data_IF_386623879954
#
_entry.id   IF_386623879954
#
_cell.length_a   1.000
_cell.length_b   1.000
_cell.length_c   1.000
_cell.angle_alpha   90.00
_cell.angle_beta   90.00
_cell.angle_gamma   90.00
#
_symmetry.space_group_name_H-M   'P 1'
#
loop_
_entity.id
_entity.type
_entity.pdbx_description
1 polymer ?
#
# COMPACT_ATOMS: atom_id res chain seq x y z
N UNK A 1 -48.23 11.92 -24.25
CA UNK A 1 -47.12 10.98 -24.90
C UNK A 1 -45.95 12.02 -23.76
N UNK A 2 -45.19 11.28 -22.99
CA UNK A 2 -43.82 11.69 -22.25
C UNK A 2 -42.46 11.14 -22.48
N UNK A 3 -41.27 11.27 -23.12
CA UNK A 3 -40.26 10.78 -23.55
C UNK A 3 -39.81 10.29 -21.95
N UNK A 4 -39.50 9.12 -21.86
CA UNK A 4 -38.20 8.93 -20.72
C UNK A 4 -36.53 9.62 -21.21
N UNK A 5 -36.56 10.53 -20.38
CA UNK A 5 -34.83 11.33 -20.40
C UNK A 5 -34.17 10.30 -20.00
N UNK A 6 -33.12 9.61 -21.01
CA UNK A 6 -31.91 8.74 -20.37
C UNK A 6 -31.42 9.38 -19.24
N UNK A 7 -31.25 8.89 -18.30
CA UNK A 7 -30.59 9.13 -16.75
C UNK A 7 -29.23 7.94 -17.33
N UNK A 8 -27.74 9.03 -18.08
CA UNK A 8 -26.21 8.93 -17.76
C UNK A 8 -25.31 9.45 -17.59
N UNK A 9 -25.21 9.66 -16.05
CA UNK A 9 -24.38 10.84 -15.27
C UNK A 9 -23.95 10.21 -14.20
N UNK A 10 -24.24 9.45 -13.43
CA UNK A 10 -23.79 9.43 -11.93
C UNK A 10 -22.88 8.33 -11.41
N UNK A 11 -22.37 7.25 -12.46
CA UNK A 11 -21.63 6.37 -11.86
C UNK A 11 -20.26 6.80 -12.14
N UNK A 12 -19.63 7.66 -12.59
CA UNK A 12 -18.41 7.87 -12.22
C UNK A 12 -18.42 9.04 -11.29
N UNK A 13 -19.02 10.04 -10.61
CA UNK A 13 -19.13 10.69 -9.73
C UNK A 13 -18.95 10.23 -8.10
N UNK A 14 -19.81 9.13 -7.89
CA UNK A 14 -19.73 8.37 -6.81
C UNK A 14 -18.73 7.38 -6.64
N UNK A 15 -18.18 6.77 -7.73
CA UNK A 15 -16.75 5.83 -7.44
C UNK A 15 -15.47 6.40 -7.80
N UNK A 16 -15.83 7.92 -7.81
CA UNK A 16 -14.32 8.77 -7.38
C UNK A 16 -14.53 8.85 -5.45
N UNK A 17 -15.47 9.14 -5.28
CA UNK A 17 -15.86 10.20 -3.61
C UNK A 17 -15.75 8.55 -2.91
N UNK A 18 -15.89 7.76 -3.36
CA UNK A 18 -16.16 6.31 -2.58
C UNK A 18 -14.32 6.09 -2.71
N UNK A 19 -13.74 6.32 -3.95
CA UNK A 19 -11.95 6.15 -4.07
C UNK A 19 -11.48 7.73 -3.04
N UNK A 20 -11.86 8.44 -2.74
CA UNK A 20 -11.37 9.42 -2.62
C UNK A 20 -11.19 9.27 -0.66
N UNK A 21 -12.49 8.41 -0.36
CA UNK A 21 -12.64 8.47 0.96
C UNK A 21 -12.16 7.07 1.90
N UNK A 22 -12.09 6.08 0.78
CA UNK A 22 -11.27 4.72 0.97
C UNK A 22 -9.62 5.22 1.39
N UNK A 23 -9.13 6.12 0.25
CA UNK A 23 -7.43 6.46 0.19
C UNK A 23 -7.54 7.36 1.39
N UNK A 24 -7.99 8.36 2.08
CA UNK A 24 -7.97 8.46 3.19
C UNK A 24 -7.62 7.86 4.33
N UNK A 25 -8.66 6.84 4.39
CA UNK A 25 -8.97 6.38 5.45
C UNK A 25 -8.09 5.55 5.70
N UNK A 26 -7.22 4.28 4.61
CA UNK A 26 -5.95 3.69 4.64
C UNK A 26 -4.98 4.53 5.28
N UNK A 27 -4.66 5.52 4.50
CA UNK A 27 -3.99 6.59 5.03
C UNK A 27 -3.53 6.98 6.33
N UNK A 28 -4.71 7.13 7.05
CA UNK A 28 -4.69 7.42 8.80
C UNK A 28 -4.86 6.44 9.38
N UNK A 29 -5.00 5.31 8.93
CA UNK A 29 -5.14 3.84 9.52
C UNK A 29 -3.65 3.54 9.76
N UNK A 30 -2.81 3.61 8.52
CA UNK A 30 -1.30 3.20 8.79
C UNK A 30 -0.43 4.09 9.11
N UNK A 31 -0.58 5.72 9.42
CA UNK A 31 -0.28 6.90 10.09
C UNK A 31 -0.67 6.21 11.23
N UNK A 32 -1.45 5.58 11.83
CA UNK A 32 -1.65 5.49 13.28
C UNK A 32 -1.19 4.45 14.05
N UNK A 33 -1.14 3.12 12.98
CA UNK A 33 -0.15 2.15 13.03
C UNK A 33 1.42 2.44 13.40
N UNK A 34 1.58 3.17 12.12
CA UNK A 34 3.41 3.61 12.24
C UNK A 34 3.83 5.01 13.58
N UNK A 35 2.95 4.98 13.65
CA UNK A 35 2.77 6.11 15.36
C UNK A 35 2.65 5.17 16.70
N UNK A 36 2.23 4.35 17.04
CA UNK A 36 2.02 3.24 17.50
C UNK A 36 3.54 2.06 17.61
N UNK A 37 3.61 2.18 16.44
CA UNK A 37 5.03 1.52 16.39
C UNK A 37 6.14 1.81 15.64
N UNK A 38 6.58 3.12 16.63
CA UNK A 38 8.37 3.82 15.51
C UNK A 38 9.11 2.70 15.68
N UNK A 39 9.08 1.74 16.10
CA UNK A 39 10.28 1.32 16.48
C UNK A 39 10.30 -0.18 15.27
N UNK A 40 9.34 -0.28 14.45
CA UNK A 40 9.47 -1.48 12.80
C UNK A 40 10.14 -0.21 12.05
N UNK A 41 9.60 0.87 11.98
CA UNK A 41 10.19 1.85 10.91
C UNK A 41 11.70 1.97 11.45
N UNK A 42 12.34 2.14 12.54
CA UNK A 42 13.67 2.33 12.77
C UNK A 42 14.51 1.20 12.66
N UNK A 43 14.14 0.04 12.74
CA UNK A 43 14.48 -1.44 13.22
C UNK A 43 15.10 -2.11 11.49
N UNK A 44 14.23 -1.27 10.45
CA UNK A 44 13.74 -1.80 9.10
C UNK A 44 12.51 -3.34 8.92
N UNK A 45 11.65 -3.27 10.54
CA UNK A 45 10.83 -4.33 10.18
C UNK A 45 9.73 -4.07 9.71
N UNK A 46 9.71 -4.22 8.21
CA UNK A 46 8.72 -3.93 7.21
C UNK A 46 7.60 -5.17 7.10
N UNK A 47 8.04 -6.61 7.69
CA UNK A 47 7.08 -7.65 7.66
C UNK A 47 6.34 -7.14 8.74
N UNK A 48 6.91 -7.06 9.98
CA UNK A 48 6.03 -6.57 11.51
C UNK A 48 5.00 -5.64 11.14
N UNK A 49 5.41 -5.07 9.91
CA UNK A 49 4.75 -3.64 9.97
C UNK A 49 3.84 -3.55 8.64
N UNK A 50 4.23 -4.66 8.12
CA UNK A 50 2.87 -5.06 6.92
C UNK A 50 1.89 -5.73 7.53
N UNK A 51 1.98 -6.60 8.23
CA UNK A 51 1.35 -7.26 9.42
C UNK A 51 0.32 -6.98 10.37
N UNK A 52 1.01 -5.44 10.85
CA UNK A 52 0.31 -5.03 11.68
C UNK A 52 -0.51 -3.93 10.96
N UNK A 53 -0.38 -3.34 9.86
CA UNK A 53 -1.31 -2.55 8.94
C UNK A 53 -2.18 -3.44 7.94
N UNK A 54 -1.84 -4.71 7.67
CA UNK A 54 -2.69 -5.75 6.83
C UNK A 54 -3.94 -5.86 8.36
N UNK A 55 -3.78 -6.14 9.10
CA UNK A 55 -4.60 -6.27 10.71
C UNK A 55 -5.15 -4.65 10.88
N UNK A 56 -5.02 -3.82 10.88
CA UNK A 56 -5.93 -2.71 11.37
C UNK A 56 -6.57 -1.85 9.65
N UNK A 57 -5.98 -2.45 8.64
CA UNK A 57 -6.78 -2.40 7.78
C UNK A 57 -7.95 -3.04 7.64
N UNK A 58 -7.87 -4.68 7.56
CA UNK A 58 -8.76 -5.21 8.01
C UNK A 58 -9.96 -5.40 8.70
N UNK A 59 -9.88 -4.93 10.21
CA UNK A 59 -10.98 -4.24 11.12
C UNK A 59 -11.22 -2.81 10.82
N UNK A 60 -11.10 -1.85 9.63
CA UNK A 60 -11.91 -1.05 9.05
C UNK A 60 -12.45 -1.56 7.67
N UNK A 61 -12.34 -2.75 7.28
CA UNK A 61 -12.84 -3.45 6.49
C UNK A 61 -12.47 -2.61 5.06
N UNK A 62 -10.93 -2.35 5.48
CA UNK A 62 -10.26 -2.18 3.74
C UNK A 62 -9.86 -3.10 3.28
N UNK A 63 -9.68 -2.99 1.85
CA UNK A 63 -9.68 -4.65 1.39
C UNK A 63 -8.00 -3.80 0.37
N UNK A 64 -6.93 -4.60 0.61
CA UNK A 64 -5.63 -4.30 0.04
C UNK A 64 -4.78 -5.83 -0.57
N UNK A 65 -4.14 -5.63 -1.19
CA UNK A 65 -3.09 -6.58 -1.75
C UNK A 65 -1.78 -6.86 -0.79
N UNK A 66 -1.07 -6.98 -0.10
CA UNK A 66 0.21 -7.89 0.21
C UNK A 66 0.82 -7.76 -0.34
N UNK A 67 2.21 -7.31 -0.91
CA UNK A 67 3.31 -7.67 -1.94
C UNK A 67 4.24 -8.00 -0.89
N UNK A 68 5.43 -9.31 -1.02
CA UNK A 68 6.74 -9.59 -0.72
C UNK A 68 7.74 -9.25 -1.95
N UNK A 69 8.52 -9.19 -1.38
CA UNK A 69 9.51 -8.58 -2.75
C UNK A 69 10.70 -9.27 -2.03
N UNK A 70 11.52 -9.94 -3.19
CA UNK A 70 13.23 -9.94 -3.19
C UNK A 70 13.70 -9.24 -3.08
N UNK A 71 14.65 -8.05 -2.19
CA UNK A 71 15.30 -6.80 -2.52
C UNK A 71 16.55 -7.44 -2.88
N UNK A 72 17.23 -8.43 -3.29
CA UNK A 72 18.33 -8.96 -3.86
C UNK A 72 19.85 -8.10 -3.09
N UNK A 73 19.46 -7.99 -2.02
CA UNK A 73 20.58 -7.29 -1.30
C UNK A 73 20.71 -5.95 -1.61
N UNK A 74 20.34 -5.00 -2.25
CA UNK A 74 20.25 -3.53 -2.54
C UNK A 74 19.37 -2.57 -2.61
N UNK A 75 18.06 -3.31 -2.68
CA UNK A 75 17.02 -2.20 -2.53
C UNK A 75 16.89 -1.50 -1.59
N UNK A 76 16.96 -0.27 -1.23
CA UNK A 76 17.67 0.44 -0.48
C UNK A 76 16.96 1.90 -0.55
N UNK A 77 16.68 3.04 0.44
CA UNK A 77 16.36 4.32 0.41
C UNK A 77 17.96 4.29 1.05
N UNK A 78 18.62 5.24 -0.06
CA UNK A 78 19.28 5.75 0.11
C UNK A 78 20.83 4.91 -0.19
N UNK A 79 20.60 3.95 -1.01
CA UNK A 79 21.61 2.38 -0.93
C UNK A 79 21.71 1.68 0.53
N UNK A 80 21.06 1.50 1.07
CA UNK A 80 21.04 1.09 2.28
C UNK A 80 19.97 0.26 2.18
N UNK A 81 20.40 -1.13 2.50
CA UNK A 81 19.47 -2.63 2.28
C UNK A 81 17.95 -1.98 3.32
N UNK A 82 16.95 -2.61 3.10
CA UNK A 82 15.91 -1.98 3.55
C UNK A 82 15.40 -3.01 4.71
N UNK A 83 15.79 -4.06 4.62
CA UNK A 83 15.96 -5.14 5.36
C UNK A 83 17.01 -6.28 5.30
N UNK A 84 18.15 -6.63 6.74
CA UNK A 84 18.70 -7.40 6.84
C UNK A 84 18.53 -9.26 6.14
N UNK A 85 17.18 -9.08 5.58
CA UNK A 85 16.86 -10.79 5.51
C UNK A 85 16.67 -11.22 4.00
N UNK A 86 16.81 -9.59 3.04
CA UNK A 86 16.96 -9.42 1.54
C UNK A 86 15.30 -9.77 0.98
N UNK A 87 14.29 -9.37 2.07
CA UNK A 87 13.21 -9.59 1.81
C UNK A 87 12.39 -8.21 2.00
N UNK A 88 11.49 -7.32 1.26
CA UNK A 88 10.70 -6.47 1.50
C UNK A 88 9.34 -7.10 1.92
N UNK A 89 8.96 -6.27 2.39
CA UNK A 89 6.80 -6.67 2.42
C UNK A 89 6.31 -4.72 2.32
N UNK A 90 5.01 -4.80 1.58
CA UNK A 90 4.35 -3.71 1.70
C UNK A 90 2.83 -4.04 1.36
N UNK A 91 2.09 -3.12 1.78
CA UNK A 91 0.30 -3.09 1.53
C UNK A 91 0.31 -2.35 0.32
N UNK A 92 -0.37 -2.88 -0.69
CA UNK A 92 -1.11 -1.71 -1.69
C UNK A 92 -2.42 -1.60 -1.59
N UNK A 93 -3.14 -0.38 -0.97
CA UNK A 93 -4.58 -0.16 -1.30
C UNK A 93 -4.86 1.19 -2.01
N UNK A 94 -5.45 0.78 -3.22
CA UNK A 94 -6.47 1.89 -3.64
C UNK A 94 -4.93 2.34 -4.64
N UNK A 95 -3.97 1.65 -5.34
CA UNK A 95 -2.80 2.19 -6.12
C UNK A 95 -1.91 2.80 -5.08
N UNK A 96 -2.07 2.52 -3.91
CA UNK A 96 -0.72 3.37 -2.92
C UNK A 96 -0.17 2.05 -2.01
N UNK A 97 0.66 2.73 -1.83
CA UNK A 97 1.92 1.66 -1.15
C UNK A 97 2.13 2.03 0.28
N UNK A 98 2.33 1.68 0.94
CA UNK A 98 2.50 1.45 2.48
C UNK A 98 3.60 0.72 2.62
N UNK A 99 4.80 1.47 3.39
CA UNK A 99 5.44 0.42 3.84
C UNK A 99 6.21 1.10 5.47
N UNK A 100 7.21 0.61 6.04
CA UNK A 100 7.55 1.43 6.94
C UNK A 100 8.40 2.20 6.92
N UNK A 101 8.62 2.49 5.40
CA UNK A 101 9.53 3.74 5.10
C UNK A 101 8.17 5.04 4.44
N UNK A 102 7.38 4.39 3.75
CA UNK A 102 6.15 5.89 3.32
C UNK A 102 5.04 4.68 4.04
N UNK A 103 4.42 6.21 3.49
CA UNK A 103 2.71 6.16 4.20
C UNK A 103 1.97 6.98 3.13
N UNK A 104 2.25 6.09 1.84
CA UNK A 104 1.23 6.31 0.73
C UNK A 104 1.95 6.88 -0.51
N UNK A 105 3.09 6.51 -1.00
CA UNK A 105 3.73 6.76 -2.53
C UNK A 105 2.62 5.82 -3.13
N UNK A 106 2.71 6.51 -4.39
CA UNK A 106 2.40 5.86 -5.64
C UNK A 106 2.46 4.48 -6.10
N UNK A 107 2.00 3.27 -6.42
CA UNK A 107 2.63 2.24 -6.72
C UNK A 107 4.04 2.32 -7.58
N UNK A 108 3.46 3.34 -8.82
CA UNK A 108 4.35 3.61 -9.70
C UNK A 108 5.27 4.15 -9.31
N UNK A 109 5.59 5.62 -8.69
CA UNK A 109 6.75 6.31 -7.86
C UNK A 109 7.79 4.92 -6.56
N UNK A 110 6.52 4.08 -5.97
CA UNK A 110 7.17 2.95 -5.19
C UNK A 110 7.94 2.18 -6.16
N UNK A 111 7.36 1.71 -6.80
CA UNK A 111 8.51 0.61 -7.95
C UNK A 111 9.58 1.39 -8.60
N UNK A 112 9.48 2.37 -8.91
CA UNK A 112 11.00 3.58 -9.41
C UNK A 112 12.00 3.45 -8.47
N UNK A 113 11.55 3.70 -7.31
CA UNK A 113 12.16 4.11 -6.41
C UNK A 113 12.71 2.86 -5.51
N UNK A 114 12.51 1.89 -5.67
CA UNK A 114 12.74 0.81 -5.05
C UNK A 114 13.48 -0.15 -5.67
N UNK A 115 13.44 -0.22 -7.18
CA UNK A 115 13.64 -0.65 -8.17
C UNK A 115 12.95 -2.58 -8.23
N UNK A 116 11.98 -2.08 -7.98
CA UNK A 116 10.48 -3.62 -7.49
C UNK A 116 9.70 -3.40 -8.84
N UNK A 117 10.27 -2.96 -9.84
CA UNK A 117 9.49 -2.68 -11.47
C UNK A 117 10.35 -4.03 -11.94
N UNK A 118 10.45 -4.86 -11.46
CA UNK A 118 11.04 -6.08 -12.03
C UNK A 118 10.24 -7.34 -11.65
N UNK A 119 9.11 -7.79 -12.38
CA UNK A 119 8.16 -8.66 -11.91
C UNK A 119 9.08 -10.07 -11.07
N UNK A 120 10.17 -10.56 -11.79
CA UNK A 120 10.77 -11.57 -11.19
C UNK A 120 11.31 -10.85 -9.28
N UNK A 121 11.14 -10.07 -9.14
CA UNK A 121 11.60 -9.99 -7.77
C UNK A 121 10.78 -9.71 -6.70
N UNK A 122 8.82 -9.91 -7.36
CA UNK A 122 8.19 -10.52 -6.59
C UNK A 122 7.80 -11.76 -6.76
N UNK A 123 7.79 -12.65 -5.41
CA UNK A 123 8.14 -13.55 -4.49
C UNK A 123 6.49 -13.85 -4.61
N UNK A 124 5.95 -13.41 -3.64
CA UNK A 124 4.29 -13.51 -3.69
C UNK A 124 3.38 -12.16 -3.02
N UNK A 125 1.90 -12.43 -3.75
CA UNK A 125 1.14 -11.22 -3.56
C UNK A 125 -0.51 -11.84 -2.92
N UNK A 126 -0.73 -11.67 -2.28
CA UNK A 126 -1.83 -11.87 -1.77
C UNK A 126 -3.09 -10.88 -1.30
N UNK A 127 -4.32 -11.06 -1.32
CA UNK A 127 -5.60 -9.96 -1.23
C UNK A 127 -5.79 -10.47 0.32
N UNK A 128 -6.61 -8.93 1.03
CA UNK A 128 -6.92 -9.36 2.44
C UNK A 128 -7.84 -8.63 2.39
#
# INVERSE_FOLDING_TARGET
>A
MRKPGKLLGGGKRLKEATRRKGRTRAEEVIKKVKSSNPELCKLGKCVEFANAGEKALKQKGISGTRVRVSNGGSVGFDGKPISGNGVHEFLDVNRKVYDNLNSGLSRKDFLNRFDVSNPKRILESWNF
#
